data_IF_649927234224
#
_entry.id   IF_649927234224
#
_cell.length_a   1.000
_cell.length_b   1.000
_cell.length_c   1.000
_cell.angle_alpha   90.00
_cell.angle_beta   90.00
_cell.angle_gamma   90.00
#
_symmetry.space_group_name_H-M   'P 1'
#
loop_
_entity.id
_entity.type
_entity.pdbx_description
1 polymer ?
#
# COMPACT_ATOMS: atom_id res chain seq x y z
N UNK A 1 12.74 3.91 5.28
CA UNK A 1 13.20 2.97 4.39
C UNK A 1 11.45 3.19 3.75
N UNK A 2 11.38 2.49 2.45
CA UNK A 2 10.11 2.56 1.81
C UNK A 2 9.90 1.11 1.67
N UNK A 3 8.38 1.21 1.82
CA UNK A 3 7.36 -0.24 1.48
C UNK A 3 6.61 -0.47 0.71
N UNK A 4 6.66 -1.71 -0.47
CA UNK A 4 6.74 -1.26 -1.80
C UNK A 4 5.31 -2.50 -1.82
N UNK A 5 4.03 -2.50 -2.20
CA UNK A 5 2.88 -3.15 -2.21
C UNK A 5 2.09 -3.30 -3.11
N UNK A 6 2.50 -4.62 -3.79
CA UNK A 6 1.93 -5.27 -5.09
C UNK A 6 0.47 -5.20 -5.11
N UNK A 7 -0.67 -4.48 -5.83
CA UNK A 7 -1.59 -4.39 -5.87
C UNK A 7 -2.31 -4.19 -7.07
N UNK A 8 -1.77 -5.00 -8.12
CA UNK A 8 -1.90 -5.06 -9.42
C UNK A 8 -2.29 -5.91 -9.56
N UNK A 9 -2.19 -7.29 -9.64
CA UNK A 9 -2.92 -8.72 -10.00
C UNK A 9 -4.49 -9.06 -10.04
N UNK A 10 -4.79 -9.21 -10.62
CA UNK A 10 -6.25 -9.51 -11.39
C UNK A 10 -7.37 -10.21 -10.24
N UNK A 11 -6.38 -11.09 -9.22
CA UNK A 11 -7.54 -11.94 -8.40
C UNK A 11 -8.11 -13.19 -8.81
N UNK A 12 -7.26 -13.75 -9.86
CA UNK A 12 -8.67 -15.13 -10.75
C UNK A 12 -8.38 -16.23 -10.20
N UNK A 13 -7.77 -16.62 -8.78
CA UNK A 13 -8.13 -17.44 -8.14
C UNK A 13 -8.96 -17.30 -6.83
N UNK A 14 -9.93 -16.32 -6.70
CA UNK A 14 -10.55 -15.76 -5.84
C UNK A 14 -12.08 -15.09 -6.61
N UNK A 15 -12.54 -15.77 -7.28
CA UNK A 15 -13.24 -15.25 -8.32
C UNK A 15 -14.76 -14.55 -7.02
N UNK A 16 -15.14 -15.16 -6.38
CA UNK A 16 -16.22 -14.71 -5.64
C UNK A 16 -16.38 -13.17 -4.95
N UNK A 17 -14.90 -12.89 -4.39
CA UNK A 17 -15.15 -11.52 -4.13
C UNK A 17 -14.54 -10.36 -4.62
N UNK A 18 -13.64 -11.15 -5.29
CA UNK A 18 -12.71 -10.20 -6.43
C UNK A 18 -13.49 -9.59 -7.72
N UNK A 19 -14.65 -9.74 -7.88
CA UNK A 19 -15.77 -9.36 -8.87
C UNK A 19 -15.97 -8.17 -8.54
N UNK A 20 -15.78 -7.76 -7.43
CA UNK A 20 -16.58 -6.50 -7.04
C UNK A 20 -15.52 -5.23 -6.11
N UNK A 21 -14.66 -5.84 -5.46
CA UNK A 21 -13.57 -5.13 -5.09
C UNK A 21 -11.81 -5.41 -5.40
N UNK A 22 -10.97 -5.62 -5.55
CA UNK A 22 -9.56 -5.57 -5.57
C UNK A 22 -9.27 -6.04 -4.48
N UNK A 23 -8.84 -7.05 -4.38
CA UNK A 23 -8.35 -7.85 -3.19
C UNK A 23 -7.66 -7.03 -1.47
N UNK A 24 -6.68 -6.50 -2.07
CA UNK A 24 -6.08 -5.21 -0.89
C UNK A 24 -7.34 -4.75 -0.01
N UNK A 25 -8.60 -4.67 -1.08
CA UNK A 25 -9.44 -3.70 -0.60
C UNK A 25 -10.79 -4.88 0.42
N UNK A 26 -10.43 -6.07 0.30
CA UNK A 26 -11.11 -7.04 0.89
C UNK A 26 -11.09 -6.63 2.32
N UNK A 27 -12.13 -6.65 3.29
CA UNK A 27 -11.90 -6.16 4.96
C UNK A 27 -11.89 -7.48 5.82
N UNK A 28 -11.07 -7.40 6.74
CA UNK A 28 -10.99 -8.15 7.94
C UNK A 28 -11.23 -7.19 8.94
N UNK A 29 -12.27 -7.70 9.64
CA UNK A 29 -12.16 -6.82 10.86
C UNK A 29 -12.55 -5.40 11.04
N UNK A 30 -13.27 -5.40 10.00
CA UNK A 30 -13.82 -3.93 9.51
C UNK A 30 -12.96 -2.93 8.87
N UNK A 31 -11.33 -3.41 8.62
CA UNK A 31 -10.47 -2.71 7.78
C UNK A 31 -9.90 -3.44 6.71
N UNK A 32 -9.84 -2.43 5.47
CA UNK A 32 -9.12 -3.78 4.30
C UNK A 32 -7.73 -4.23 4.32
N UNK A 33 -8.07 -5.63 3.94
CA UNK A 33 -5.87 -5.64 4.02
C UNK A 33 -4.94 -4.95 3.93
N UNK A 34 -5.28 -4.17 2.88
CA UNK A 34 -3.92 -3.46 2.74
C UNK A 34 -3.66 -2.21 3.89
N UNK A 35 -4.63 -2.13 4.62
CA UNK A 35 -4.45 -0.96 5.78
C UNK A 35 -3.94 -1.97 6.87
N UNK A 36 -4.12 -3.19 7.17
CA UNK A 36 -3.45 -3.90 8.24
C UNK A 36 -1.62 -4.31 7.79
N UNK A 37 -1.87 -4.26 6.52
CA UNK A 37 -0.79 -4.68 5.92
C UNK A 37 0.49 -3.34 5.97
N UNK A 38 -0.27 -1.80 6.49
CA UNK A 38 0.40 -0.76 6.40
C UNK A 38 0.68 -0.67 7.77
N UNK A 39 -0.29 -1.10 8.49
CA UNK A 39 0.06 -1.20 10.19
C UNK A 39 0.45 -1.98 11.08
N UNK A 40 1.00 -3.37 10.15
CA UNK A 40 2.21 -4.22 10.64
C UNK A 40 3.50 -3.48 10.13
N UNK A 41 3.77 -2.81 9.45
CA UNK A 41 4.82 -1.94 8.52
C UNK A 41 5.30 -1.14 9.67
N UNK A 42 4.09 -0.17 9.73
CA UNK A 42 4.00 1.20 10.59
C UNK A 42 4.62 1.02 12.19
N UNK A 43 3.87 -0.16 12.80
CA UNK A 43 4.86 -0.62 14.02
C UNK A 43 6.00 -0.55 14.60
N UNK A 44 7.04 -1.12 12.78
CA UNK A 44 8.32 -1.01 13.31
C UNK A 44 8.75 -0.04 12.95
N UNK A 45 8.15 1.32 12.47
CA UNK A 45 8.38 2.43 12.17
C UNK A 45 8.53 2.61 10.55
N UNK A 46 8.05 1.74 9.43
CA UNK A 46 7.77 2.20 8.52
C UNK A 46 6.85 2.68 7.75
N UNK A 47 6.44 4.23 7.43
CA UNK A 47 5.37 4.83 6.79
C UNK A 47 5.24 5.51 6.03
N UNK A 48 6.14 4.95 5.07
CA UNK A 48 6.50 5.33 3.35
C UNK A 48 5.93 4.11 3.08
N UNK A 49 4.83 4.14 1.85
CA UNK A 49 4.05 3.08 1.38
C UNK A 49 4.04 3.56 -0.40
N UNK A 50 4.69 2.63 -0.95
CA UNK A 50 4.28 2.69 -2.72
C UNK A 50 3.31 1.53 -2.93
N UNK A 51 2.37 1.81 -3.23
CA UNK A 51 1.39 0.81 -3.99
C UNK A 51 1.32 0.81 -5.19
N UNK A 52 2.04 -0.45 -5.83
CA UNK A 52 1.76 -0.63 -7.81
C UNK A 52 0.61 -1.18 -8.04
N UNK A 53 -0.28 -0.19 -8.18
CA UNK A 53 -2.02 -0.50 -8.90
C UNK A 53 -1.78 -1.33 -10.82
N UNK A 54 -2.28 -1.77 -10.57
CA UNK A 54 -3.16 -2.32 -11.91
C UNK A 54 -4.74 -2.64 -11.96
N UNK A 55 -5.15 -3.76 -12.19
CA UNK A 55 -6.02 -4.38 -12.01
C UNK A 55 -7.40 -3.23 -10.98
N UNK A 56 -8.31 -2.82 -11.04
CA UNK A 56 -9.23 -2.09 -10.59
C UNK A 56 -8.53 -1.16 -9.57
N UNK A 57 -7.35 -0.36 -9.98
CA UNK A 57 -6.45 0.66 -9.56
C UNK A 57 -7.13 1.57 -8.65
N UNK A 58 -8.31 2.31 -9.70
CA UNK A 58 -8.94 3.37 -9.29
C UNK A 58 -9.73 3.58 -7.83
N UNK A 59 -10.37 1.86 -7.66
CA UNK A 59 -11.16 2.01 -6.17
C UNK A 59 -9.72 1.79 -5.02
N UNK A 60 -8.97 1.49 -5.05
CA UNK A 60 -7.15 1.79 -4.40
C UNK A 60 -7.29 3.86 -3.79
N UNK A 61 -7.13 4.28 -5.43
CA UNK A 61 -6.81 5.68 -5.48
C UNK A 61 -8.37 6.26 -4.88
N UNK A 62 -9.49 6.26 -5.24
CA UNK A 62 -10.82 6.35 -3.99
C UNK A 62 -10.73 6.24 -2.63
N UNK A 63 -10.24 5.13 -2.14
CA UNK A 63 -10.10 4.42 -0.87
C UNK A 63 -8.74 5.72 -0.10
N UNK A 64 -7.95 5.92 -0.68
CA UNK A 64 -7.17 6.63 0.09
C UNK A 64 -7.53 8.10 -0.33
N UNK A 65 -7.63 8.91 -1.26
CA UNK A 65 -8.17 10.20 -1.44
C UNK A 65 -9.12 10.17 -0.71
N UNK A 66 -9.95 9.65 -0.68
CA UNK A 66 -11.51 9.86 0.99
C UNK A 66 -10.82 9.27 2.20
N UNK A 67 -9.91 9.31 2.17
CA UNK A 67 -9.25 8.09 3.59
C UNK A 67 -10.19 8.95 4.89
N UNK A 68 -9.71 10.12 4.95
CA UNK A 68 -10.03 10.87 6.39
C UNK A 68 -11.30 11.18 6.31
N UNK A 69 -12.07 11.29 4.95
CA UNK A 69 -13.48 11.45 5.10
C UNK A 69 -14.22 10.17 5.84
N UNK A 70 -13.83 8.71 5.29
CA UNK A 70 -14.53 7.52 5.93
C UNK A 70 -13.77 7.31 7.34
N UNK A 71 -12.97 8.03 7.63
CA UNK A 71 -12.27 7.72 9.21
C UNK A 71 -12.38 8.68 10.22
N UNK A 72 -13.13 9.83 9.75
CA UNK A 72 -13.42 10.94 11.01
C UNK A 72 -15.00 11.55 10.70
N UNK A 73 -15.17 11.72 11.86
CA UNK A 73 -16.51 12.63 11.38
C UNK A 73 -16.74 13.74 10.69
N UNK A 74 -17.47 14.49 9.74
CA UNK A 74 -16.70 15.09 8.99
C UNK A 74 -18.12 16.39 8.99
N UNK A 75 -17.52 17.45 8.63
CA UNK A 75 -18.57 18.75 8.33
C UNK A 75 -18.49 19.44 7.00
N UNK A 76 -19.60 19.43 6.18
CA UNK A 76 -19.30 19.85 4.98
C UNK A 76 -20.26 21.24 4.48
N UNK A 77 -19.75 21.97 3.85
CA UNK A 77 -21.04 23.19 3.91
C UNK A 77 -20.89 22.84 2.09
N UNK A 78 -21.96 22.52 1.90
CA UNK A 78 -22.49 22.34 0.59
C UNK A 78 -22.60 23.57 -0.67
N UNK A 79 -21.70 23.39 -1.89
CA UNK A 79 -21.53 24.81 -2.19
C UNK A 79 -20.26 25.48 -2.22
N UNK A 80 -19.92 24.98 -0.88
CA UNK A 80 -18.46 25.30 -0.84
C UNK A 80 -16.97 24.34 -0.09
N UNK A 81 -16.62 23.87 -1.90
CA UNK A 81 -15.68 22.96 -1.96
C UNK A 81 -14.52 22.75 -0.73
N UNK A 82 -14.13 24.46 -0.52
CA UNK A 82 -13.01 24.22 0.54
C UNK A 82 -13.48 24.62 1.83
N UNK A 83 -14.63 24.01 2.18
CA UNK A 83 -15.37 24.55 3.60
C UNK A 83 -15.67 23.18 3.84
N UNK A 84 -14.64 22.00 4.55
CA UNK A 84 -14.46 20.74 4.98
C UNK A 84 -13.63 20.46 5.85
N UNK A 85 -14.68 20.10 7.15
CA UNK A 85 -13.58 19.66 8.69
C UNK A 85 -13.89 18.39 8.72
N UNK A 86 -12.96 18.18 9.54
CA UNK A 86 -12.44 16.73 10.16
C UNK A 86 -12.50 16.89 11.42
N UNK A 87 -13.50 16.44 12.27
CA UNK A 87 -13.46 16.57 13.85
C UNK A 87 -12.44 15.55 14.64
N UNK A 88 -12.24 14.19 13.85
CA UNK A 88 -11.64 12.86 14.77
C UNK A 88 -9.90 13.09 14.14
N UNK A 89 -8.91 11.98 14.37
CA UNK A 89 -7.93 11.74 14.58
C UNK A 89 -7.84 9.63 14.56
N UNK A 90 -6.97 9.54 13.03
CA UNK A 90 -7.23 7.93 13.20
C UNK A 90 -5.18 7.63 13.45
N UNK A 91 -4.84 6.36 13.65
CA UNK A 91 -3.88 6.43 14.24
C UNK A 91 -2.60 6.04 12.52
N UNK A 92 -2.81 7.08 11.07
CA UNK A 92 -2.34 6.76 10.48
C UNK A 92 -1.57 7.94 9.61
N UNK A 93 -1.99 8.90 10.75
CA UNK A 93 -1.67 10.00 9.88
C UNK A 93 -0.20 10.48 9.25
N UNK A 94 0.68 9.98 9.75
CA UNK A 94 1.93 10.09 9.23
C UNK A 94 2.29 9.11 7.85
N UNK A 95 1.04 8.51 7.58
CA UNK A 95 1.98 7.62 6.25
C UNK A 95 1.35 8.55 5.36
N UNK A 96 2.73 8.19 4.15
CA UNK A 96 3.14 8.56 2.84
C UNK A 96 2.44 7.49 1.84
N UNK A 97 1.48 8.06 1.30
CA UNK A 97 0.90 6.81 0.12
C UNK A 97 1.05 7.35 -0.91
N UNK A 98 2.39 6.78 -1.89
CA UNK A 98 2.39 7.07 -3.45
C UNK A 98 1.43 5.66 -4.42
N UNK A 99 0.45 6.06 -4.96
CA UNK A 99 -0.06 5.64 -5.40
C UNK A 99 0.13 5.51 -7.22
N UNK A 100 1.28 4.52 -7.48
CA UNK A 100 2.02 4.63 -8.69
C UNK A 100 0.89 3.15 -9.75
N UNK A 101 0.49 3.96 -10.72
CA UNK A 101 -0.14 2.80 -12.19
C UNK A 101 1.22 2.28 -12.70
N UNK A 102 1.15 0.83 -12.84
CA UNK A 102 1.96 -0.07 -13.00
C UNK A 102 1.59 -0.73 -14.27
N UNK A 103 0.54 -0.32 -14.59
CA UNK A 103 -0.44 -1.09 -15.78
C UNK A 103 -1.06 -2.73 -15.61
N UNK A 104 -2.05 -2.97 -16.51
CA UNK A 104 -2.79 -3.86 -16.23
C UNK A 104 -2.11 -5.75 -16.24
N UNK A 105 -1.42 -5.30 -17.71
CA UNK A 105 -0.44 -7.13 -17.93
C UNK A 105 1.21 -6.79 -17.32
N UNK A 106 1.34 -5.97 -16.40
CA UNK A 106 3.16 -5.95 -15.86
C UNK A 106 2.75 -7.07 -15.21
N UNK A 107 3.68 -7.58 -14.87
CA UNK A 107 4.45 -8.92 -13.71
C UNK A 107 5.04 -8.49 -12.74
N UNK A 108 5.44 -8.78 -11.77
CA UNK A 108 5.73 -8.45 -10.74
C UNK A 108 6.90 -7.42 -10.96
N UNK A 109 7.91 -8.16 -11.25
CA UNK A 109 9.15 -7.39 -11.24
C UNK A 109 9.21 -6.70 -12.08
N UNK A 110 8.68 -6.10 -13.37
CA UNK A 110 8.40 -5.23 -14.40
C UNK A 110 7.65 -3.78 -13.39
N UNK A 111 6.52 -4.29 -12.07
CA UNK A 111 6.06 -3.14 -11.73
C UNK A 111 6.77 -2.49 -10.48
N UNK A 112 7.66 -3.23 -9.81
CA UNK A 112 8.90 -3.04 -8.88
C UNK A 112 10.23 -2.45 -9.84
N UNK A 113 10.41 -2.32 -10.84
CA UNK A 113 11.24 -1.19 -12.31
C UNK A 113 10.41 0.07 -12.75
N UNK A 114 9.27 -0.14 -12.66
CA UNK A 114 8.43 1.25 -13.10
C UNK A 114 8.18 2.22 -11.89
N UNK A 115 8.24 1.80 -10.47
CA UNK A 115 8.49 2.41 -9.56
C UNK A 115 9.73 3.26 -8.79
N UNK A 116 10.46 2.35 -9.69
CA UNK A 116 12.25 2.72 -8.99
C UNK A 116 12.33 4.10 -9.06
N UNK A 117 11.91 5.39 -10.02
CA UNK A 117 11.39 6.96 -9.50
C UNK A 117 11.10 7.04 -8.72
N UNK A 118 10.29 6.33 -7.63
CA UNK A 118 10.16 6.47 -6.57
C UNK A 118 10.99 6.26 -5.49
N UNK A 119 11.39 5.32 -5.97
CA UNK A 119 12.59 4.66 -4.34
C UNK A 119 13.76 5.63 -4.27
N UNK A 120 13.93 5.76 -3.20
CA UNK A 120 15.01 6.94 -2.84
C UNK A 120 16.17 6.49 -1.96
N UNK A 121 16.16 4.90 -2.03
CA UNK A 121 17.11 4.57 -1.02
C UNK A 121 17.80 3.31 -1.42
N UNK A 122 18.91 2.98 -1.36
CA UNK A 122 19.05 1.32 -1.63
C UNK A 122 18.88 -0.10 -1.51
N UNK A 123 17.84 0.13 0.23
CA UNK A 123 17.40 -1.16 0.46
C UNK A 123 15.45 -0.70 0.00
N UNK A 124 14.92 -1.06 0.35
CA UNK A 124 13.28 -1.29 0.19
C UNK A 124 12.52 -3.00 0.43
N UNK A 125 11.37 -2.51 1.26
CA UNK A 125 11.07 -3.70 1.33
C UNK A 125 9.77 -4.27 0.41
N UNK A 126 9.61 -5.05 0.06
CA UNK A 126 8.44 -5.83 -1.29
C UNK A 126 7.59 -6.77 -0.78
N UNK A 127 6.04 -6.49 -0.97
CA UNK A 127 5.11 -7.33 -0.12
C UNK A 127 4.05 -7.38 -1.41
N UNK A 128 3.12 -8.73 -0.88
CA UNK A 128 1.76 -8.29 -1.77
C UNK A 128 0.48 -8.06 -0.68
N UNK A 129 -0.13 -7.06 -1.86
CA UNK A 129 -1.40 -6.17 -1.18
C UNK A 129 -2.37 -7.38 -0.46
N UNK A 130 -2.14 -8.65 -0.55
CA UNK A 130 -3.39 -9.88 0.09
C UNK A 130 -2.49 -10.65 1.29
N UNK A 131 -1.55 -10.70 1.58
CA UNK A 131 -1.11 -11.38 2.58
C UNK A 131 -0.85 -10.77 3.64
N UNK A 132 -1.14 -11.37 4.90
CA UNK A 132 -1.43 -11.06 5.90
C UNK A 132 -0.63 -12.25 7.11
N UNK A 133 0.37 -11.56 7.83
CA UNK A 133 1.20 -12.87 8.78
C UNK A 133 1.69 -11.75 9.88
N UNK A 134 2.13 -12.52 10.78
CA UNK A 134 2.94 -12.37 11.99
C UNK A 134 3.93 -11.80 11.97
N UNK A 135 5.00 -11.47 11.04
CA UNK A 135 6.25 -11.78 10.55
C UNK A 135 6.76 -10.74 11.25
N UNK A 136 7.83 -10.42 11.93
CA UNK A 136 8.73 -9.46 12.44
C UNK A 136 9.86 -8.94 12.07
N UNK A 137 8.91 -7.74 11.11
CA UNK A 137 9.43 -6.84 10.05
C UNK A 137 11.50 -6.44 10.92
N UNK A 138 11.11 -5.89 11.99
CA UNK A 138 12.82 -5.72 12.60
C UNK A 138 13.44 -7.12 12.31
N UNK A 139 13.46 -8.35 12.55
CA UNK A 139 14.35 -9.46 12.49
C UNK A 139 14.59 -9.85 11.23
N UNK A 140 13.36 -9.30 10.32
CA UNK A 140 13.53 -9.45 8.55
C UNK A 140 14.48 -8.95 8.33
N UNK A 141 14.36 -7.32 8.73
CA UNK A 141 15.48 -6.36 7.95
C UNK A 141 16.29 -6.70 9.01
N UNK A 142 17.12 -6.79 10.01
CA UNK A 142 18.37 -7.27 10.86
C UNK A 142 18.88 -8.63 10.04
N UNK A 143 18.55 -9.48 9.60
CA UNK A 143 18.76 -10.52 9.10
C UNK A 143 18.99 -9.86 7.31
N UNK A 144 18.64 -9.50 6.74
CA UNK A 144 19.35 -8.63 5.42
C UNK A 144 20.20 -8.09 5.51
N UNK A 145 20.13 -7.22 6.75
CA UNK A 145 21.65 -6.07 6.49
C UNK A 145 22.42 -7.25 7.31
N UNK A 146 22.85 -7.94 7.93
CA UNK A 146 24.34 -8.62 8.19
C UNK A 146 24.53 -10.54 7.06
N UNK A 147 23.62 -10.62 6.04
CA UNK A 147 23.62 -11.34 5.41
C UNK A 147 24.06 -10.37 4.05
N UNK A 148 23.73 -9.21 3.80
CA UNK A 148 23.91 -8.64 2.29
C UNK A 148 22.92 -8.37 1.07
N UNK A 149 23.17 -8.20 0.08
CA UNK A 149 22.44 -8.11 -1.10
C UNK A 149 22.25 -10.14 -1.55
N UNK A 150 21.54 -10.96 -1.98
CA UNK A 150 21.34 -12.17 -2.31
C UNK A 150 21.04 -11.72 -3.75
N UNK A 151 20.57 -11.02 -4.42
CA UNK A 151 20.62 -10.83 -5.70
C UNK A 151 21.59 -9.51 -6.14
N UNK A 152 22.77 -9.91 -7.22
CA UNK A 152 23.16 -8.64 -7.26
C UNK A 152 22.53 -7.63 -7.71
N UNK A 153 23.30 -5.83 -7.96
CA UNK A 153 22.86 -4.64 -8.26
C UNK A 153 22.45 -5.36 -9.78
N UNK A 154 21.34 -4.23 -10.54
CA UNK A 154 21.42 -4.43 -11.80
C UNK A 154 22.63 -3.74 -12.25
N UNK A 155 23.57 -4.46 -13.38
CA UNK A 155 24.39 -4.15 -13.80
C UNK A 155 24.29 -2.55 -14.56
N UNK A 156 24.68 -1.19 -14.79
CA UNK A 156 24.63 -0.45 -16.00
C UNK A 156 24.23 -0.92 -17.23
#
# INVERSE_FOLDING_TARGET
MQVVILAGGQGTRLREETEYRPKPLVEVGGRPIIWHIMKLYAHYGFLDFIVCLGYRGKMLKEYFLNYEAMNNDVTIKLGHPNEINYHNSHGEQDFRVTLADTGLNTMTGGRVKLIEKYIDNDIFMVTYGDGLANVNIGELLSFHKEHGPTVPAPSP
#
